data_IF_422032744331
#
_entry.id   IF_422032744331
#
_cell.length_a   1.000
_cell.length_b   1.000
_cell.length_c   1.000
_cell.angle_alpha   90.00
_cell.angle_beta   90.00
_cell.angle_gamma   90.00
#
_symmetry.space_group_name_H-M   'P 1'
#
loop_
_entity.id
_entity.type
_entity.pdbx_description
1 polymer ?
#
# COMPACT_ATOMS: atom_id res chain seq x y z
N UNK A 1 41.47 -38.59 14.13
CA UNK A 1 41.22 -37.89 15.46
C UNK A 1 42.08 -36.54 15.48
N UNK A 2 41.65 -35.34 15.70
CA UNK A 2 41.95 -34.22 15.86
C UNK A 2 41.94 -33.23 14.70
N UNK A 3 41.62 -32.09 14.53
CA UNK A 3 41.35 -31.23 15.02
C UNK A 3 40.82 -30.14 13.96
N UNK A 4 39.04 -29.44 14.30
CA UNK A 4 38.13 -28.99 13.83
C UNK A 4 38.72 -27.52 14.48
N UNK A 5 39.22 -26.87 13.63
CA UNK A 5 39.70 -25.34 13.38
C UNK A 5 38.26 -24.57 13.61
N UNK A 6 37.54 -23.99 14.56
CA UNK A 6 37.03 -22.98 14.90
C UNK A 6 37.25 -21.79 14.01
N UNK A 7 36.50 -21.49 12.69
CA UNK A 7 36.63 -20.37 12.43
C UNK A 7 35.26 -19.43 13.37
N UNK A 8 35.98 -18.49 14.61
CA UNK A 8 35.15 -17.64 15.50
C UNK A 8 34.79 -16.33 14.18
N UNK A 9 33.97 -16.36 13.55
CA UNK A 9 33.64 -14.89 13.14
C UNK A 9 32.62 -14.46 14.27
N UNK A 10 33.51 -13.48 14.37
CA UNK A 10 33.00 -12.46 15.50
C UNK A 10 32.22 -11.22 14.29
N UNK A 11 30.67 -11.50 14.78
CA UNK A 11 30.41 -10.69 14.29
C UNK A 11 29.75 -9.59 15.06
N UNK A 12 31.19 -8.45 14.94
CA UNK A 12 30.82 -7.22 15.59
C UNK A 12 29.66 -6.47 15.30
N UNK A 13 28.40 -5.94 15.81
CA UNK A 13 27.67 -5.30 15.53
C UNK A 13 28.10 -3.82 15.90
N UNK A 14 28.86 -3.20 14.82
CA UNK A 14 28.52 -1.84 14.91
C UNK A 14 28.01 -1.29 14.49
N UNK A 15 27.69 -0.45 15.44
CA UNK A 15 26.24 0.55 15.54
C UNK A 15 26.24 1.07 13.95
N UNK A 16 24.60 1.04 13.71
CA UNK A 16 24.04 1.45 12.85
C UNK A 16 22.36 1.90 12.86
N UNK A 17 21.77 2.99 12.76
CA UNK A 17 20.46 2.79 13.05
C UNK A 17 19.36 1.55 12.09
N UNK A 18 19.02 1.11 13.09
CA UNK A 18 18.10 0.32 11.67
C UNK A 18 17.01 0.75 10.75
N UNK A 19 17.63 0.97 9.91
CA UNK A 19 16.45 1.14 8.63
C UNK A 19 15.78 -0.33 8.23
N UNK A 20 14.39 -0.34 9.09
CA UNK A 20 13.92 -1.39 8.55
C UNK A 20 13.37 -0.46 7.13
N UNK A 21 13.75 -2.30 6.36
CA UNK A 21 13.54 -2.00 5.01
C UNK A 21 12.36 -2.07 4.82
N UNK A 22 11.63 -1.23 4.33
CA UNK A 22 10.10 -1.08 4.44
C UNK A 22 9.51 -1.64 3.37
N UNK A 23 9.05 -3.04 3.70
CA UNK A 23 8.75 -3.87 2.60
C UNK A 23 7.47 -2.97 2.64
N UNK A 24 7.00 -2.81 1.16
CA UNK A 24 5.72 -2.67 0.59
C UNK A 24 4.62 -2.76 0.58
N UNK A 25 3.71 -3.71 1.53
CA UNK A 25 3.17 -4.74 1.75
C UNK A 25 3.38 -5.50 2.87
N UNK A 26 4.03 -4.74 3.91
CA UNK A 26 4.00 -6.09 5.26
C UNK A 26 2.73 -5.40 6.18
N UNK A 27 2.54 -6.64 6.54
CA UNK A 27 0.77 -6.20 7.67
C UNK A 27 1.19 -5.42 8.71
N UNK A 28 0.37 -4.91 9.25
CA UNK A 28 0.36 -4.01 10.27
C UNK A 28 0.07 -4.72 11.96
N UNK A 29 0.21 -4.32 13.17
CA UNK A 29 0.02 -5.30 13.97
C UNK A 29 -0.76 -5.60 14.29
N UNK A 30 -1.81 -4.84 13.68
CA UNK A 30 -3.56 -5.96 13.37
C UNK A 30 -3.69 -7.02 12.89
N UNK A 31 -2.86 -7.17 11.51
CA UNK A 31 -2.81 -8.03 10.79
C UNK A 31 -3.78 -7.69 9.27
N UNK A 32 -3.42 -6.35 9.30
CA UNK A 32 -4.10 -5.55 7.84
C UNK A 32 -2.70 -5.09 6.97
N UNK A 33 -2.98 -5.01 6.25
CA UNK A 33 -2.49 -4.30 4.78
C UNK A 33 -3.15 -3.11 4.05
N UNK A 34 -2.70 -2.01 4.54
CA UNK A 34 -3.85 -0.82 4.45
C UNK A 34 -3.57 0.47 3.71
N UNK A 35 -4.03 0.55 2.60
CA UNK A 35 -3.22 0.98 1.28
C UNK A 35 -4.42 2.51 1.27
N UNK A 36 -3.58 3.74 1.28
CA UNK A 36 -3.69 5.29 0.91
C UNK A 36 -3.47 5.26 -0.33
N UNK A 37 -4.40 5.62 -1.29
CA UNK A 37 -4.51 5.67 -2.86
C UNK A 37 -4.18 6.74 -3.07
N UNK A 38 -3.35 7.22 -4.13
CA UNK A 38 -2.83 8.31 -4.12
C UNK A 38 -2.37 9.62 -3.05
N UNK A 39 -1.85 8.92 -1.53
CA UNK A 39 -1.09 9.61 -1.19
C UNK A 39 0.68 9.82 -1.41
N UNK A 40 1.34 10.84 -1.43
CA UNK A 40 2.33 11.30 -1.43
C UNK A 40 3.00 11.02 -1.24
N UNK A 41 4.79 10.63 -1.16
CA UNK A 41 5.79 10.15 -0.55
C UNK A 41 6.12 8.56 -0.44
N UNK A 42 6.52 8.47 0.04
CA UNK A 42 7.14 7.16 0.90
C UNK A 42 7.04 6.56 1.99
N UNK A 43 6.14 7.71 3.16
CA UNK A 43 6.46 7.23 4.32
C UNK A 43 4.88 7.00 4.82
N UNK A 44 4.11 5.86 5.71
CA UNK A 44 3.02 5.75 5.98
C UNK A 44 2.72 6.88 6.72
N UNK A 45 1.17 6.49 7.42
CA UNK A 45 0.90 6.77 8.72
C UNK A 45 0.26 6.35 9.88
N UNK A 46 0.19 6.24 11.10
CA UNK A 46 -1.60 6.00 11.60
C UNK A 46 -2.31 6.38 11.52
N UNK A 47 -3.43 5.51 11.07
CA UNK A 47 -4.75 6.52 11.36
C UNK A 47 -5.31 6.36 12.98
N UNK A 48 -5.80 7.96 13.33
CA UNK A 48 -6.51 8.21 14.88
C UNK A 48 -7.10 7.49 15.03
N UNK A 49 -8.25 7.09 13.85
CA UNK A 49 -9.46 6.92 14.37
C UNK A 49 -9.79 5.18 14.09
N UNK A 50 -9.28 4.88 13.18
CA UNK A 50 -9.29 3.40 12.74
C UNK A 50 -8.05 2.56 13.75
N UNK A 51 -6.83 3.39 14.12
CA UNK A 51 -5.82 2.61 14.52
C UNK A 51 -4.96 1.72 13.13
N UNK A 52 -5.17 1.66 12.04
CA UNK A 52 -4.65 1.00 11.31
C UNK A 52 -3.16 1.26 10.39
N UNK A 53 -2.47 0.76 10.39
CA UNK A 53 -1.31 2.18 9.57
C UNK A 53 -1.24 1.94 8.20
N UNK A 54 -1.74 3.14 7.42
CA UNK A 54 -1.56 3.18 5.74
C UNK A 54 -0.36 3.89 5.42
N UNK A 55 -0.07 2.65 4.40
CA UNK A 55 0.81 3.15 3.66
C UNK A 55 0.84 3.63 2.23
N UNK A 56 1.65 4.43 1.92
CA UNK A 56 1.48 5.25 -0.10
C UNK A 56 0.98 3.97 -0.81
N UNK A 57 0.45 4.46 -2.25
CA UNK A 57 0.19 2.89 -3.35
C UNK A 57 1.31 2.76 -3.64
N UNK A 58 2.47 3.74 -4.13
CA UNK A 58 3.49 3.64 -5.08
C UNK A 58 3.98 2.02 -5.05
N UNK A 59 4.00 1.36 -4.21
CA UNK A 59 4.94 0.15 -3.59
C UNK A 59 3.68 -1.12 -4.30
N UNK A 60 2.50 -0.77 -4.88
CA UNK A 60 1.01 -1.64 -5.10
C UNK A 60 0.77 -1.58 -6.86
N UNK A 61 1.02 -0.57 -7.06
CA UNK A 61 0.70 -0.20 -8.65
C UNK A 61 1.74 0.66 -9.39
N UNK A 62 1.96 0.62 -10.96
CA UNK A 62 2.98 1.20 -11.57
C UNK A 62 2.17 2.17 -12.50
N UNK A 63 0.86 1.96 -12.24
CA UNK A 63 -0.25 2.75 -13.39
C UNK A 63 -0.77 3.69 -12.54
N UNK A 64 -1.68 4.14 -13.95
CA UNK A 64 -2.43 5.45 -12.79
C UNK A 64 -1.90 6.87 -12.46
N UNK A 65 -2.81 8.15 -11.71
CA UNK A 65 -2.32 8.82 -11.32
C UNK A 65 -2.95 9.44 -10.81
N UNK A 66 -2.20 10.06 -9.51
CA UNK A 66 -2.52 10.70 -8.68
C UNK A 66 -3.27 11.87 -8.17
N UNK A 67 -4.04 11.83 -7.44
CA UNK A 67 -5.27 13.42 -7.36
C UNK A 67 -5.45 13.43 -6.09
N UNK A 68 -5.83 15.01 -5.66
CA UNK A 68 -6.14 15.78 -5.08
C UNK A 68 -8.26 15.31 -5.01
N UNK A 69 -8.24 15.50 -4.26
CA UNK A 69 -10.22 15.72 -3.97
C UNK A 69 -10.24 16.99 -3.63
N UNK A 70 -11.14 17.64 -4.38
CA UNK A 70 -11.74 18.77 -4.01
C UNK A 70 -12.22 18.75 -2.30
N UNK A 71 -11.97 20.11 -1.60
CA UNK A 71 -11.78 20.36 -0.65
C UNK A 71 -13.41 19.57 0.21
N UNK A 72 -14.45 19.87 -0.41
CA UNK A 72 -15.81 19.72 0.00
C UNK A 72 -16.21 18.25 0.17
N UNK A 73 -15.43 17.83 -0.76
CA UNK A 73 -15.35 15.80 -0.43
C UNK A 73 -14.89 15.06 0.22
N UNK A 74 -13.87 15.82 1.04
CA UNK A 74 -12.54 15.73 1.83
C UNK A 74 -13.77 15.10 2.81
N UNK A 75 -12.64 13.71 3.57
CA UNK A 75 -13.36 12.99 4.85
C UNK A 75 -12.44 12.01 5.40
N UNK A 76 -11.76 13.04 6.82
CA UNK A 76 -10.78 12.00 7.08
C UNK A 76 -9.42 12.47 6.17
N UNK A 77 -8.40 11.64 7.03
CA UNK A 77 -6.78 11.03 5.87
C UNK A 77 -7.00 10.51 4.83
N UNK A 78 -7.40 9.24 4.67
CA UNK A 78 -7.09 8.56 3.87
C UNK A 78 -8.08 8.93 2.63
N UNK A 79 -9.17 10.28 2.55
CA UNK A 79 -10.00 11.10 1.55
C UNK A 79 -9.76 12.21 0.98
N UNK A 80 -8.19 12.69 1.23
CA UNK A 80 -7.63 13.54 0.34
C UNK A 80 -7.20 13.56 -0.79
N UNK A 81 -6.68 11.81 -0.78
CA UNK A 81 -6.54 11.78 -2.25
C UNK A 81 -6.86 10.51 -2.73
N UNK A 82 -6.71 10.38 -4.47
CA UNK A 82 -7.72 8.97 -4.94
C UNK A 82 -6.23 9.12 -5.72
N UNK A 83 -5.89 7.74 -6.48
CA UNK A 83 -5.18 7.52 -7.37
C UNK A 83 -6.37 6.83 -8.81
N UNK A 84 -6.51 7.26 -10.15
CA UNK A 84 -7.24 8.06 -10.83
C UNK A 84 -6.11 6.84 -11.96
N UNK A 85 -7.44 6.12 -12.75
CA UNK A 85 -6.78 5.58 -13.97
C UNK A 85 -7.51 6.17 -15.22
N UNK A 86 -7.54 6.70 -15.49
CA UNK A 86 -7.93 7.66 -16.79
C UNK A 86 -7.05 6.72 -18.63
N UNK A 87 -6.08 6.57 -18.28
CA UNK A 87 -5.35 5.28 -19.58
C UNK A 87 -5.20 3.58 -19.37
N UNK A 88 -5.35 3.16 -20.24
CA UNK A 88 -5.34 1.60 -19.88
C UNK A 88 -6.51 0.67 -19.72
N UNK A 89 -6.29 -0.29 -20.56
CA UNK A 89 -7.33 -1.52 -20.30
C UNK A 89 -7.54 -2.01 -19.44
N UNK A 90 -6.64 -1.92 -18.64
CA UNK A 90 -6.44 -3.15 -16.90
C UNK A 90 -5.08 -2.52 -16.57
N UNK A 91 -5.43 -1.90 -15.27
CA UNK A 91 -4.37 -1.44 -14.20
C UNK A 91 -4.60 -2.49 -12.91
N UNK A 92 -3.68 -2.28 -12.41
CA UNK A 92 -3.65 -3.86 -11.24
C UNK A 92 -2.64 -3.23 -10.25
N UNK A 93 -3.34 -4.04 -9.01
CA UNK A 93 -2.66 -3.64 -7.63
C UNK A 93 -1.89 -5.17 -7.49
N UNK A 94 -1.03 -5.06 -7.02
CA UNK A 94 -0.02 -6.46 -6.56
C UNK A 94 0.24 -6.04 -4.87
N UNK A 95 -0.45 -6.98 -4.56
CA UNK A 95 -0.31 -7.37 -2.90
C UNK A 95 0.47 -8.52 -2.83
N UNK A 96 1.46 -7.96 -2.10
CA UNK A 96 2.61 -8.86 -2.05
C UNK A 96 2.35 -9.80 -0.55
N UNK A 97 2.97 -10.60 0.00
CA UNK A 97 2.70 -11.65 1.38
C UNK A 97 1.77 -12.53 1.61
N UNK A 98 0.29 -12.58 0.26
CA UNK A 98 -0.43 -13.28 1.01
C UNK A 98 -0.06 -15.06 0.70
N UNK A 99 -0.47 -15.53 1.29
CA UNK A 99 0.01 -16.86 1.28
C UNK A 99 -1.27 -17.95 0.99
N UNK A 100 -0.81 -18.87 0.00
CA UNK A 100 -1.55 -19.31 -0.80
C UNK A 100 -2.75 -20.42 0.54
N UNK A 101 -4.00 -20.34 0.08
CA UNK A 101 -5.09 -21.14 0.58
C UNK A 101 -5.52 -20.67 1.88
N UNK A 102 -5.28 -19.22 2.62
CA UNK A 102 -5.96 -18.76 2.94
C UNK A 102 -6.88 -17.72 2.69
N UNK A 103 -7.90 -17.51 3.18
CA UNK A 103 -9.12 -16.76 2.82
C UNK A 103 -9.10 -15.42 3.47
N UNK A 104 -9.07 -14.07 2.44
CA UNK A 104 -8.76 -12.73 2.91
C UNK A 104 -10.18 -12.07 2.54
N UNK A 105 -10.11 -11.29 3.36
CA UNK A 105 -11.50 -10.02 3.29
C UNK A 105 -10.76 -8.77 2.54
N UNK A 106 -11.34 -8.98 1.35
CA UNK A 106 -10.75 -7.31 0.89
C UNK A 106 -12.14 -6.52 0.58
N UNK A 107 -11.62 -4.79 1.22
CA UNK A 107 -12.45 -3.87 1.19
C UNK A 107 -11.64 -2.54 0.37
N UNK A 108 -12.02 -2.60 -0.80
CA UNK A 108 -11.82 -1.50 -1.64
C UNK A 108 -13.10 -0.46 -1.48
N UNK A 109 -12.21 1.15 -1.35
CA UNK A 109 -13.12 1.93 -1.58
C UNK A 109 -12.96 3.15 -1.93
N UNK A 110 -14.03 3.50 -2.82
CA UNK A 110 -13.51 4.12 -4.22
C UNK A 110 -14.80 5.44 -3.87
N UNK A 111 -13.76 6.56 -4.77
CA UNK A 111 -14.43 7.90 -4.59
C UNK A 111 -14.00 8.74 -5.63
N UNK A 112 -14.63 9.72 -6.45
CA UNK A 112 -14.08 10.37 -7.56
C UNK A 112 -13.89 12.11 -6.86
N UNK A 113 -14.63 12.13 -6.17
CA UNK A 113 -13.96 13.83 -5.03
C UNK A 113 -14.28 14.69 -6.23
N UNK A 114 -14.51 15.00 -7.15
CA UNK A 114 -14.62 15.87 -8.04
C UNK A 114 -13.21 16.34 -8.45
N UNK A 115 -11.80 15.31 -8.42
CA UNK A 115 -10.78 16.12 -8.79
C UNK A 115 -10.40 16.72 -10.33
N UNK A 116 -11.59 16.60 -10.81
CA UNK A 116 -11.11 16.74 -12.27
C UNK A 116 -11.82 17.88 -12.46
N UNK A 117 -12.74 18.28 -11.64
CA UNK A 117 -14.17 19.22 -12.00
C UNK A 117 -15.29 18.87 -13.03
N UNK A 118 -15.20 17.79 -13.05
CA UNK A 118 -16.34 17.28 -13.84
C UNK A 118 -17.31 17.04 -13.87
N UNK A 119 -17.55 16.51 -11.90
CA UNK A 119 -18.54 15.95 -11.47
C UNK A 119 -19.26 15.19 -11.94
N UNK A 120 -18.77 13.98 -12.47
CA UNK A 120 -19.12 12.35 -12.98
C UNK A 120 -18.44 11.66 -12.59
N UNK A 121 -19.74 10.67 -12.18
CA UNK A 121 -18.83 9.57 -11.70
C UNK A 121 -18.56 8.62 -12.93
N UNK A 122 -17.18 7.96 -12.37
CA UNK A 122 -16.67 6.65 -13.40
C UNK A 122 -17.02 5.91 -13.15
N UNK A 123 -17.19 5.02 -14.07
CA UNK A 123 -17.58 3.38 -14.67
C UNK A 123 -16.69 2.60 -14.94
N UNK A 124 -16.41 1.85 -14.03
CA UNK A 124 -15.03 0.18 -14.60
C UNK A 124 -15.75 -1.18 -13.31
N UNK A 125 -15.04 -1.71 -14.22
CA UNK A 125 -15.32 -3.35 -13.17
C UNK A 125 -14.01 -3.54 -12.26
N UNK A 126 -13.95 -4.10 -11.12
CA UNK A 126 -13.15 -4.57 -10.13
C UNK A 126 -13.09 -6.19 -10.18
N UNK A 127 -11.68 -6.02 -10.47
CA UNK A 127 -11.88 -7.92 -10.64
C UNK A 127 -11.01 -8.40 -9.36
N UNK A 128 -10.70 -9.41 -9.01
CA UNK A 128 -9.89 -9.95 -7.67
C UNK A 128 -9.16 -11.41 -8.08
N UNK A 129 -7.91 -10.86 -8.47
CA UNK A 129 -7.33 -12.04 -9.38
C UNK A 129 -7.01 -12.38 -10.43
N UNK A 130 -6.41 -13.18 -11.16
CA UNK A 130 -5.49 -12.98 -11.89
C UNK A 130 -5.92 -13.68 -13.37
N UNK A 131 -7.21 -14.21 -13.34
CA UNK A 131 -8.04 -15.26 -14.37
C UNK A 131 -9.66 -14.15 -14.71
N UNK A 132 -9.36 -12.96 -14.81
CA UNK A 132 -10.65 -12.17 -15.43
C UNK A 132 -10.25 -11.03 -16.15
#
# INVERSE_FOLDING_TARGET
MASRWLLLLLLGVAGGGGGVLQVHGQVDSLGFISIDCGLLGETGYMDNTTKLWYTPDAGYTDAGTNRNISPEYQAGKSWRNVRSFPDGARNCYTLRSLVFGLKYLIRAMFMHGNYDGLKKWPVFDVHIGVNY
#
